data_IF_261914197515
#
_entry.id   IF_261914197515
#
_cell.length_a   1.000
_cell.length_b   1.000
_cell.length_c   1.000
_cell.angle_alpha   90.00
_cell.angle_beta   90.00
_cell.angle_gamma   90.00
#
_symmetry.space_group_name_H-M   'P 1'
#
loop_
_entity.id
_entity.type
_entity.pdbx_description
1 polymer ?
#
# COMPACT_ATOMS: atom_id res chain seq x y z
N UNK A 1 37.47 -3.09 -9.71
CA UNK A 1 36.98 -2.78 -8.20
C UNK A 1 36.59 -1.05 -8.90
N UNK A 2 35.39 -0.57 -8.19
CA UNK A 2 34.95 1.12 -8.99
C UNK A 2 36.83 2.00 -8.25
N UNK A 3 36.67 3.22 -8.66
CA UNK A 3 37.90 4.18 -8.85
C UNK A 3 37.29 5.24 -8.59
N UNK A 4 35.83 5.49 -8.77
CA UNK A 4 35.11 6.38 -8.45
C UNK A 4 33.53 6.46 -7.88
N UNK A 5 33.39 7.18 -6.47
CA UNK A 5 32.06 6.92 -5.77
C UNK A 5 31.46 8.25 -6.13
N UNK A 6 30.32 8.15 -6.75
CA UNK A 6 29.42 9.76 -6.83
C UNK A 6 28.65 9.30 -5.64
N UNK A 7 28.20 10.48 -5.27
CA UNK A 7 27.08 10.33 -4.11
C UNK A 7 26.02 11.31 -4.44
N UNK A 8 24.65 11.32 -5.31
CA UNK A 8 23.63 12.30 -5.39
C UNK A 8 22.80 12.59 -4.46
N UNK A 9 23.05 13.43 -4.15
CA UNK A 9 21.54 13.48 -3.28
C UNK A 9 20.95 14.41 -4.19
N UNK A 10 19.48 14.06 -3.99
CA UNK A 10 18.57 13.93 -4.95
C UNK A 10 17.63 15.47 -4.57
N UNK A 11 17.21 16.37 -5.11
CA UNK A 11 15.49 17.48 -4.92
C UNK A 11 14.99 17.65 -6.29
N UNK A 12 14.08 18.48 -5.91
CA UNK A 12 13.09 18.56 -6.89
C UNK A 12 13.48 19.42 -7.89
N UNK A 13 14.32 20.53 -7.86
CA UNK A 13 14.85 21.74 -8.87
C UNK A 13 16.75 21.25 -9.55
N UNK A 14 17.44 20.93 -8.21
CA UNK A 14 18.76 20.84 -8.13
C UNK A 14 19.08 20.04 -7.25
N UNK A 15 19.92 19.20 -8.20
CA UNK A 15 20.38 17.80 -7.33
C UNK A 15 22.29 17.96 -6.80
N UNK A 16 22.21 18.06 -5.91
CA UNK A 16 24.04 18.43 -5.38
C UNK A 16 24.84 16.71 -5.75
N UNK A 17 26.17 16.69 -6.11
CA UNK A 17 26.71 16.20 -6.77
C UNK A 17 27.77 16.00 -6.08
N UNK A 18 28.45 15.16 -5.31
CA UNK A 18 30.15 14.40 -4.61
C UNK A 18 30.43 13.35 -5.32
N UNK A 19 31.82 13.43 -5.66
CA UNK A 19 32.80 12.66 -6.66
C UNK A 19 33.89 12.32 -5.42
N UNK A 20 33.91 11.38 -4.92
CA UNK A 20 35.17 10.89 -3.91
C UNK A 20 35.90 9.41 -4.60
N UNK A 21 37.38 9.93 -4.63
CA UNK A 21 38.28 8.40 -5.33
C UNK A 21 37.96 7.37 -4.01
N UNK A 22 39.30 6.39 -4.35
CA UNK A 22 38.99 5.29 -3.54
C UNK A 22 39.77 5.71 -1.90
N UNK A 23 40.55 6.55 -1.55
CA UNK A 23 41.20 7.03 -0.52
C UNK A 23 40.44 8.10 -0.13
N UNK A 24 39.52 8.53 -0.55
CA UNK A 24 38.08 9.11 -0.17
C UNK A 24 38.06 10.69 0.16
N UNK A 25 39.21 10.92 -0.89
CA UNK A 25 39.23 12.17 -0.79
C UNK A 25 38.32 12.82 -2.35
N UNK A 26 38.25 14.22 -2.01
CA UNK A 26 36.67 14.55 -2.93
C UNK A 26 37.56 14.89 -4.50
N UNK A 27 37.03 14.55 -5.41
CA UNK A 27 37.50 14.73 -7.08
C UNK A 27 37.28 16.24 -6.97
N UNK A 28 37.77 17.18 -7.12
CA UNK A 28 37.39 18.82 -7.41
C UNK A 28 35.99 18.68 -6.13
N UNK A 29 35.50 20.14 -6.21
CA UNK A 29 34.11 20.53 -5.04
C UNK A 29 33.21 19.95 -5.53
N UNK A 30 32.08 19.80 -4.89
CA UNK A 30 30.73 19.13 -5.00
C UNK A 30 30.27 20.21 -5.75
N UNK A 31 29.25 19.82 -6.53
CA UNK A 31 28.52 21.02 -7.72
C UNK A 31 27.19 20.42 -7.99
N UNK A 32 26.26 21.37 -8.31
CA UNK A 32 24.64 21.38 -8.26
C UNK A 32 24.36 20.82 -9.75
N UNK A 33 23.44 20.80 -9.89
CA UNK A 33 22.87 19.76 -11.29
C UNK A 33 21.46 20.26 -11.01
N UNK A 34 20.82 20.93 -12.49
CA UNK A 34 19.37 21.01 -12.46
C UNK A 34 18.94 19.65 -13.05
N UNK A 35 17.76 19.21 -12.31
CA UNK A 35 16.30 18.67 -12.46
C UNK A 35 16.22 18.31 -14.03
N UNK A 36 16.70 18.93 -14.81
CA UNK A 36 16.50 19.06 -16.45
C UNK A 36 17.30 18.24 -17.06
N UNK A 37 16.93 17.93 -18.49
CA UNK A 37 17.44 17.03 -19.81
C UNK A 37 19.07 17.90 -19.89
N UNK A 38 19.08 19.08 -19.72
CA UNK A 38 20.91 20.33 -20.14
C UNK A 38 21.46 19.78 -18.60
N UNK A 39 20.29 19.67 -17.90
CA UNK A 39 21.23 19.37 -16.27
C UNK A 39 22.02 18.29 -16.27
N UNK A 40 21.20 17.01 -16.77
CA UNK A 40 21.56 15.92 -17.13
C UNK A 40 22.86 15.79 -17.93
N UNK A 41 23.13 16.26 -18.95
CA UNK A 41 23.65 16.84 -20.16
C UNK A 41 25.29 17.38 -19.54
N UNK A 42 25.35 18.40 -18.62
CA UNK A 42 26.34 19.00 -17.63
C UNK A 42 26.66 18.18 -16.75
N UNK A 43 25.74 16.75 -16.42
CA UNK A 43 26.02 16.18 -14.85
C UNK A 43 27.25 15.04 -15.82
N UNK A 44 27.16 14.47 -16.93
CA UNK A 44 27.85 13.54 -17.70
C UNK A 44 29.00 13.85 -18.30
N UNK A 45 28.91 15.17 -18.32
CA UNK A 45 30.09 16.08 -18.97
C UNK A 45 30.93 16.01 -18.01
N UNK A 46 30.47 16.93 -16.71
CA UNK A 46 31.25 16.69 -15.32
C UNK A 46 31.76 15.56 -14.92
N UNK A 47 30.91 14.65 -14.91
CA UNK A 47 32.07 13.27 -14.36
C UNK A 47 32.93 12.67 -15.52
N UNK A 48 32.59 12.94 -16.63
CA UNK A 48 33.68 12.70 -17.54
C UNK A 48 35.40 13.50 -17.18
N UNK A 49 34.80 14.79 -17.28
CA UNK A 49 35.59 15.56 -16.98
C UNK A 49 36.62 15.40 -15.68
N UNK A 50 35.67 14.52 -14.71
CA UNK A 50 36.14 14.15 -13.38
C UNK A 50 37.08 12.90 -13.13
N UNK A 51 37.13 12.20 -14.61
CA UNK A 51 37.44 11.11 -15.04
C UNK A 51 36.38 9.79 -14.05
N UNK A 52 35.29 10.34 -13.68
CA UNK A 52 34.42 9.25 -13.24
C UNK A 52 33.26 9.15 -14.61
N UNK A 53 34.13 7.95 -14.79
CA UNK A 53 33.60 7.50 -16.30
C UNK A 53 32.46 5.87 -15.99
N UNK A 54 31.54 5.69 -16.31
CA UNK A 54 31.00 4.48 -16.13
C UNK A 54 31.99 3.35 -15.98
N UNK A 55 32.72 2.55 -16.24
CA UNK A 55 33.60 1.62 -16.36
C UNK A 55 34.34 1.84 -15.12
N UNK A 56 34.07 3.03 -14.48
CA UNK A 56 35.10 3.37 -12.93
C UNK A 56 34.69 3.68 -12.13
N UNK A 57 33.17 3.86 -11.65
CA UNK A 57 32.77 4.83 -11.37
C UNK A 57 31.39 3.71 -10.75
N UNK A 58 30.98 4.22 -9.25
CA UNK A 58 29.60 3.79 -8.77
C UNK A 58 28.30 4.48 -8.50
N UNK A 59 27.23 4.89 -8.83
CA UNK A 59 26.41 6.06 -8.42
C UNK A 59 25.57 5.54 -7.37
N UNK A 60 25.49 6.38 -6.04
CA UNK A 60 24.52 6.25 -4.99
C UNK A 60 23.28 7.35 -5.63
N UNK A 61 22.25 7.00 -5.32
CA UNK A 61 21.32 7.67 -4.93
C UNK A 61 20.78 7.87 -4.29
N UNK A 62 19.99 8.66 -2.75
CA UNK A 62 19.04 8.12 -1.80
C UNK A 62 17.53 8.17 -2.54
N UNK A 63 16.92 6.97 -2.18
CA UNK A 63 15.62 6.63 -2.23
C UNK A 63 14.66 7.63 -1.51
N UNK A 64 14.73 8.91 -1.49
CA UNK A 64 13.54 10.16 -0.92
C UNK A 64 12.44 10.55 -2.00
N UNK A 65 11.51 10.14 -1.38
CA UNK A 65 10.36 9.88 -2.43
C UNK A 65 10.34 9.42 -3.51
N UNK A 66 9.81 10.01 -4.68
CA UNK A 66 9.98 10.00 -6.13
C UNK A 66 11.05 10.37 -7.18
N UNK A 67 11.80 11.44 -6.54
CA UNK A 67 12.19 12.05 -7.48
C UNK A 67 13.62 11.70 -7.73
N UNK A 68 14.20 10.26 -7.63
CA UNK A 68 15.69 9.91 -7.85
C UNK A 68 14.87 8.69 -9.26
N UNK A 69 13.69 8.44 -9.52
CA UNK A 69 13.27 7.58 -10.65
C UNK A 69 14.04 8.04 -11.74
N UNK A 70 13.55 9.15 -12.32
CA UNK A 70 14.17 9.36 -13.37
C UNK A 70 15.32 9.58 -13.62
N UNK A 71 16.43 10.43 -12.44
CA UNK A 71 17.69 10.46 -12.88
C UNK A 71 18.55 8.70 -12.44
N UNK A 72 17.71 7.64 -12.04
CA UNK A 72 18.79 6.52 -11.50
C UNK A 72 18.67 5.78 -13.26
N UNK A 73 17.28 6.11 -13.75
CA UNK A 73 16.71 4.95 -15.17
C UNK A 73 17.61 6.02 -16.23
N UNK A 74 18.30 7.50 -16.14
CA UNK A 74 18.54 8.24 -17.19
C UNK A 74 20.44 8.08 -16.92
N UNK A 75 20.77 7.86 -15.40
CA UNK A 75 22.08 7.33 -15.38
C UNK A 75 22.41 5.60 -15.89
N UNK A 76 22.07 4.82 -15.84
CA UNK A 76 21.71 3.65 -15.95
C UNK A 76 21.58 3.99 -17.65
N UNK A 77 21.08 4.12 -18.37
CA UNK A 77 20.68 4.36 -19.62
C UNK A 77 22.23 5.02 -20.17
N UNK A 78 23.39 6.07 -19.22
CA UNK A 78 24.35 6.17 -19.69
C UNK A 78 24.96 5.26 -19.18
N UNK A 79 24.84 3.95 -18.86
CA UNK A 79 26.34 2.96 -18.67
C UNK A 79 26.67 2.76 -17.28
N UNK A 80 26.27 3.68 -16.37
CA UNK A 80 26.36 3.67 -14.50
C UNK A 80 26.19 2.91 -13.97
N UNK A 81 26.35 2.32 -13.17
CA UNK A 81 26.24 1.26 -12.15
C UNK A 81 25.63 2.10 -11.05
N UNK A 82 24.27 2.15 -10.89
CA UNK A 82 23.33 2.97 -9.77
C UNK A 82 23.05 2.31 -8.46
N UNK A 83 23.41 2.81 -7.46
CA UNK A 83 22.97 2.17 -6.34
C UNK A 83 22.00 2.83 -5.79
N UNK A 84 20.28 2.34 -5.46
CA UNK A 84 19.76 3.38 -4.94
C UNK A 84 19.48 2.99 -3.30
N UNK A 85 19.74 3.88 -2.59
CA UNK A 85 20.02 3.50 -0.77
C UNK A 85 18.84 3.71 -0.15
N UNK A 86 18.37 3.26 0.80
CA UNK A 86 17.17 3.72 1.97
C UNK A 86 18.37 4.47 2.59
N UNK A 87 16.87 5.68 2.81
CA UNK A 87 17.20 7.04 3.63
C UNK A 87 17.89 6.39 5.45
N UNK A 88 17.41 5.25 5.59
CA UNK A 88 17.96 4.60 6.96
C UNK A 88 19.61 4.04 6.86
N UNK A 89 20.33 3.57 5.86
CA UNK A 89 21.57 3.85 5.66
C UNK A 89 22.25 4.77 5.00
N UNK A 90 22.08 5.63 5.00
CA UNK A 90 22.57 7.21 5.00
C UNK A 90 22.56 7.71 6.31
N UNK A 91 21.64 7.78 6.96
CA UNK A 91 21.27 8.14 8.05
C UNK A 91 22.22 7.29 9.29
N UNK A 92 22.10 5.97 9.20
CA UNK A 92 23.00 5.61 9.94
C UNK A 92 24.85 5.83 9.79
N UNK A 93 25.03 5.90 8.71
CA UNK A 93 26.63 6.11 8.01
C UNK A 93 26.81 7.35 8.49
N UNK A 94 25.96 8.35 8.31
CA UNK A 94 26.11 9.90 9.33
C UNK A 94 26.18 9.75 10.52
N UNK A 95 25.34 9.43 11.13
CA UNK A 95 25.64 8.99 12.48
C UNK A 95 26.92 8.57 13.00
N UNK A 96 27.63 7.33 12.12
CA UNK A 96 29.02 6.83 12.56
C UNK A 96 29.97 7.68 12.07
N UNK A 97 30.30 8.08 10.94
CA UNK A 97 30.66 9.34 10.69
C UNK A 97 31.01 10.71 11.81
N UNK A 98 29.65 10.52 12.99
CA UNK A 98 29.93 11.73 13.73
C UNK A 98 29.35 13.52 13.01
N UNK A 99 28.79 13.61 12.18
CA UNK A 99 28.92 14.34 11.40
C UNK A 99 27.10 14.86 11.28
N UNK A 100 26.86 15.57 12.52
CA UNK A 100 25.99 16.38 12.91
C UNK A 100 25.01 17.28 11.99
N UNK A 101 25.78 17.76 11.52
CA UNK A 101 25.56 18.86 10.50
C UNK A 101 24.52 18.16 9.04
N UNK A 102 23.48 19.08 8.71
CA UNK A 102 22.89 18.27 7.59
C UNK A 102 22.47 19.78 6.61
N UNK A 103 23.34 19.32 5.43
CA UNK A 103 23.33 20.11 4.17
C UNK A 103 23.29 19.18 3.24
N UNK A 104 22.97 19.88 2.06
CA UNK A 104 22.52 18.71 0.57
C UNK A 104 24.33 18.55 0.14
N UNK A 105 25.35 19.30 0.17
CA UNK A 105 26.57 18.90 0.33
C UNK A 105 27.19 17.88 1.04
N UNK A 106 26.75 18.23 2.16
CA UNK A 106 27.16 16.90 3.40
C UNK A 106 26.46 15.42 2.87
N UNK A 107 25.34 15.38 2.97
CA UNK A 107 24.33 14.32 2.02
C UNK A 107 25.20 14.11 0.86
N UNK A 108 25.48 14.58 0.07
CA UNK A 108 26.28 13.71 -1.06
C UNK A 108 27.27 13.04 -0.69
N UNK A 109 28.06 14.01 -0.11
CA UNK A 109 29.79 13.33 0.47
C UNK A 109 29.45 12.09 1.48
N UNK A 110 28.13 11.56 2.10
CA UNK A 110 27.87 11.13 3.28
C UNK A 110 27.32 9.89 2.43
N UNK A 111 26.55 9.88 1.05
CA UNK A 111 25.94 9.15 0.09
C UNK A 111 27.46 8.19 -0.55
N UNK A 112 28.35 9.07 -1.23
CA UNK A 112 29.73 8.98 -2.27
C UNK A 112 30.18 7.82 -0.60
N UNK A 113 30.72 8.34 0.42
CA UNK A 113 31.52 7.44 1.47
C UNK A 113 30.40 6.73 1.85
N UNK A 114 29.58 5.97 1.89
CA UNK A 114 28.62 4.86 2.18
C UNK A 114 29.05 3.94 0.75
N UNK A 115 29.26 4.60 -0.42
CA UNK A 115 29.58 3.27 -1.31
C UNK A 115 30.51 3.06 -1.30
N UNK A 116 31.62 3.81 -0.89
CA UNK A 116 33.07 3.63 -0.60
C UNK A 116 33.46 2.82 0.18
N UNK A 117 32.91 2.78 1.38
CA UNK A 117 33.16 1.82 2.88
C UNK A 117 33.10 0.74 2.36
N UNK A 118 31.66 0.28 1.11
CA UNK A 118 31.52 -1.51 0.81
C UNK A 118 30.23 -1.98 1.58
N UNK A 119 30.18 -1.22 2.38
CA UNK A 119 28.33 -0.99 3.39
C UNK A 119 27.01 -0.73 2.94
N UNK A 120 27.13 -0.18 1.64
CA UNK A 120 26.22 0.41 1.00
C UNK A 120 24.93 -1.10 0.25
N UNK A 121 24.11 -1.05 0.70
CA UNK A 121 22.95 -2.22 0.60
C UNK A 121 22.16 -1.41 -0.69
N UNK A 122 21.96 -2.35 -1.66
CA UNK A 122 21.01 -1.83 -3.14
C UNK A 122 19.63 -1.98 -2.69
N UNK A 123 18.86 -1.61 -2.64
CA UNK A 123 17.69 -1.47 -2.25
C UNK A 123 17.08 -2.00 -3.58
N UNK A 124 16.09 -3.03 -3.29
CA UNK A 124 15.30 -3.81 -4.47
C UNK A 124 14.91 -2.37 -5.12
N UNK A 125 15.19 -2.51 -6.68
CA UNK A 125 14.13 -1.89 -7.53
C UNK A 125 13.32 -3.28 -8.43
N UNK A 126 12.29 -2.93 -8.50
CA UNK A 126 11.19 -3.85 -9.09
C UNK A 126 11.30 -3.46 -10.44
N UNK A 127 10.69 -4.83 -11.06
CA UNK A 127 10.50 -4.57 -13.09
C UNK A 127 9.65 -3.50 -13.00
N UNK A 128 9.04 -3.38 -13.94
CA UNK A 128 7.97 -2.35 -14.81
C UNK A 128 6.70 -2.88 -14.21
N UNK A 129 6.26 -4.33 -14.75
CA UNK A 129 5.09 -5.03 -14.52
C UNK A 129 4.88 -4.91 -12.98
N UNK A 130 6.08 -5.48 -11.75
CA UNK A 130 5.79 -5.17 -10.69
C UNK A 130 5.83 -3.41 -9.64
N UNK A 131 6.39 -2.62 -10.44
CA UNK A 131 6.41 -1.32 -10.28
C UNK A 131 5.02 -0.80 -10.78
N UNK A 132 4.48 -1.25 -11.89
CA UNK A 132 2.84 -0.67 -12.26
C UNK A 132 1.95 -1.60 -10.92
N UNK A 133 1.95 -2.79 -10.62
CA UNK A 133 1.17 -3.07 -9.56
C UNK A 133 1.23 -2.50 -8.45
N UNK A 134 2.47 -2.20 -8.01
CA UNK A 134 2.69 -1.43 -7.04
C UNK A 134 1.93 0.03 -6.94
N UNK A 135 2.35 0.97 -7.55
CA UNK A 135 1.60 1.82 -7.94
C UNK A 135 0.05 1.98 -8.23
N UNK A 136 -0.66 0.88 -8.74
CA UNK A 136 -2.22 0.84 -8.58
C UNK A 136 -2.65 0.20 -7.32
N UNK A 137 -1.65 -0.58 -6.28
CA UNK A 137 -2.21 -0.86 -5.34
C UNK A 137 -1.91 0.22 -3.89
N UNK A 138 -1.18 1.18 -4.32
CA UNK A 138 -0.74 2.25 -3.59
C UNK A 138 -1.63 3.38 -3.92
N UNK A 139 -2.46 3.83 -5.04
CA UNK A 139 -3.29 4.76 -5.44
C UNK A 139 -4.95 4.09 -5.01
N UNK A 140 -4.85 2.55 -5.07
CA UNK A 140 -6.23 1.79 -4.54
C UNK A 140 -5.89 2.77 -2.89
N UNK A 141 -5.27 1.87 -2.75
CA UNK A 141 -5.01 1.92 -0.65
C UNK A 141 -5.91 3.62 -0.52
N UNK A 142 -5.23 4.38 -1.22
CA UNK A 142 -5.13 6.15 -0.81
C UNK A 142 -7.20 6.45 -1.42
N UNK A 143 -7.44 5.87 -2.23
CA UNK A 143 -8.81 5.57 -2.46
C UNK A 143 -9.90 5.21 -1.77
N UNK A 144 -9.73 3.85 -1.18
CA UNK A 144 -10.04 3.13 -0.20
C UNK A 144 -10.00 4.13 1.16
N UNK A 145 -8.95 4.75 1.77
CA UNK A 145 -8.49 5.53 2.66
C UNK A 145 -9.86 6.85 2.57
N UNK A 146 -9.46 7.77 1.73
CA UNK A 146 -10.67 8.78 0.89
C UNK A 146 -11.83 8.29 1.16
N UNK A 147 -12.46 7.26 0.86
CA UNK A 147 -14.14 6.66 0.99
C UNK A 147 -14.30 6.17 2.01
N UNK A 148 -13.62 6.07 2.84
CA UNK A 148 -14.00 5.94 4.18
C UNK A 148 -13.97 7.11 4.96
N UNK A 149 -13.00 8.22 4.44
CA UNK A 149 -13.04 9.52 5.18
C UNK A 149 -15.03 10.24 4.94
N UNK A 150 -14.98 10.09 3.59
CA UNK A 150 -15.99 10.55 2.64
C UNK A 150 -17.15 9.85 3.77
N UNK A 151 -17.52 8.59 3.48
CA UNK A 151 -18.37 7.44 4.55
C UNK A 151 -18.88 8.38 5.81
N UNK A 152 -17.90 7.92 6.74
CA UNK A 152 -18.00 9.21 8.21
C UNK A 152 -18.22 10.35 8.28
N UNK A 153 -18.18 11.20 6.89
CA UNK A 153 -18.95 12.61 7.23
C UNK A 153 -20.33 12.55 6.42
N UNK A 154 -20.68 11.59 5.91
CA UNK A 154 -21.89 11.18 5.28
C UNK A 154 -22.98 10.28 6.78
N UNK A 155 -22.30 9.38 7.29
CA UNK A 155 -22.55 8.97 8.26
C UNK A 155 -23.25 10.19 9.48
N UNK A 156 -22.30 11.18 9.84
CA UNK A 156 -22.57 12.40 10.68
C UNK A 156 -23.51 13.44 10.11
N UNK A 157 -23.98 13.20 8.81
CA UNK A 157 -24.83 14.13 8.15
C UNK A 157 -26.05 13.32 8.28
N UNK A 158 -25.72 12.17 8.12
CA UNK A 158 -27.50 11.57 8.35
C UNK A 158 -28.15 11.34 9.78
N UNK A 159 -26.80 10.70 11.00
CA UNK A 159 -27.41 10.97 12.42
C UNK A 159 -27.99 12.14 12.22
N UNK A 160 -27.61 13.54 11.85
CA UNK A 160 -28.84 14.61 11.70
C UNK A 160 -29.74 14.93 11.02
N UNK A 161 -29.83 14.48 9.83
CA UNK A 161 -31.09 14.94 8.70
C UNK A 161 -31.71 13.77 8.45
N UNK A 162 -31.64 12.07 8.70
CA UNK A 162 -32.13 11.25 8.67
C UNK A 162 -31.59 9.84 9.92
N UNK A 163 -32.04 10.47 11.05
CA UNK A 163 -31.20 9.42 12.11
C UNK A 163 -31.60 8.18 12.11
N UNK A 164 -32.79 7.55 11.44
CA UNK A 164 -33.29 6.04 10.88
C UNK A 164 -32.12 5.77 9.98
N UNK A 165 -31.38 6.46 9.37
CA UNK A 165 -30.77 6.01 7.92
C UNK A 165 -29.94 4.70 8.17
N UNK A 166 -29.63 4.38 9.42
CA UNK A 166 -29.11 2.97 9.73
C UNK A 166 -29.58 1.64 9.41
N UNK A 167 -31.64 2.10 9.96
CA UNK A 167 -32.59 0.85 9.39
C UNK A 167 -32.65 1.03 8.33
N UNK A 168 -33.69 2.12 7.90
CA UNK A 168 -33.81 1.84 6.36
C UNK A 168 -33.24 2.36 5.10
N UNK A 169 -31.86 2.40 5.50
CA UNK A 169 -30.95 2.76 4.30
C UNK A 169 -30.03 1.08 3.64
N UNK A 170 -29.75 1.06 5.50
CA UNK A 170 -28.66 -0.08 5.86
C UNK A 170 -27.40 0.31 5.17
N UNK A 171 -26.58 -0.78 4.42
CA UNK A 171 -25.44 -0.03 3.93
C UNK A 171 -25.13 1.04 2.94
N UNK A 172 -24.55 2.08 3.46
CA UNK A 172 -25.11 3.62 2.02
C UNK A 172 -24.01 3.69 0.89
N UNK A 173 -22.94 2.38 0.71
CA UNK A 173 -22.00 1.99 -0.11
C UNK A 173 -22.83 1.50 -1.54
N UNK A 174 -24.15 0.80 -1.09
CA UNK A 174 -25.00 0.46 -1.86
C UNK A 174 -25.66 1.64 -3.22
N UNK A 175 -25.96 0.96 -4.30
CA UNK A 175 -26.38 1.68 -5.08
C UNK A 175 -28.12 2.36 -4.77
N UNK A 176 -29.03 1.41 -4.24
CA UNK A 176 -30.25 1.64 -3.19
C UNK A 176 -30.08 3.19 -2.14
N UNK A 177 -28.85 3.24 -1.42
CA UNK A 177 -28.74 4.18 -0.67
C UNK A 177 -28.40 5.49 -0.86
N UNK A 178 -27.08 5.26 -2.11
CA UNK A 178 -27.20 6.42 -3.23
C UNK A 178 -28.10 7.27 -3.98
N UNK A 179 -28.50 5.99 -4.58
CA UNK A 179 -29.71 6.78 -5.35
C UNK A 179 -31.08 7.55 -4.41
N UNK A 180 -31.64 6.69 -3.64
CA UNK A 180 -32.31 7.46 -2.85
C UNK A 180 -31.91 8.81 -1.97
N UNK A 181 -30.58 8.72 -1.15
CA UNK A 181 -29.97 10.28 -1.10
C UNK A 181 -29.84 10.96 -2.14
N UNK A 182 -29.55 10.59 -3.28
CA UNK A 182 -29.31 11.62 -4.32
C UNK A 182 -30.37 12.44 -4.75
N UNK A 183 -32.14 11.96 -4.49
CA UNK A 183 -32.94 12.53 -4.56
C UNK A 183 -33.63 12.79 -3.50
N UNK A 184 -33.73 12.26 -2.22
CA UNK A 184 -34.08 12.46 -1.19
C UNK A 184 -33.51 12.70 0.02
N UNK A 185 -32.45 13.28 0.26
CA UNK A 185 -31.32 13.60 1.27
C UNK A 185 -31.38 14.02 2.61
N UNK A 186 -32.65 14.05 2.69
CA UNK A 186 -33.52 14.22 4.22
C UNK A 186 -34.71 14.07 4.82
N UNK A 187 -34.69 13.67 5.98
CA UNK A 187 -36.40 12.72 6.27
C UNK A 187 -37.08 13.92 5.67
N UNK A 188 -37.46 15.14 5.58
CA UNK A 188 -38.34 16.07 5.22
C UNK A 188 -38.45 16.09 3.73
N UNK A 189 -37.38 15.45 2.55
CA UNK A 189 -37.40 15.14 1.51
C UNK A 189 -38.20 13.69 1.26
N UNK A 190 -37.93 12.48 2.06
CA UNK A 190 -38.65 11.50 1.96
C UNK A 190 -39.76 11.33 2.60
N UNK A 191 -40.14 12.22 3.52
CA UNK A 191 -41.83 12.31 4.04
C UNK A 191 -42.66 13.33 2.92
N UNK A 192 -42.23 13.67 2.35
CA UNK A 192 -43.12 14.57 1.55
C UNK A 192 -42.88 13.45 0.01
N UNK A 193 -42.03 12.52 -0.29
CA UNK A 193 -41.82 11.92 -1.93
C UNK A 193 -43.03 10.46 -1.23
N UNK A 194 -43.58 10.52 -2.77
CA UNK A 194 -44.34 9.13 -2.53
C UNK A 194 -43.65 7.69 -2.67
N UNK A 195 -44.09 6.96 -2.04
CA UNK A 195 -43.45 5.38 -2.12
C UNK A 195 -42.82 4.66 -3.29
N UNK A 196 -43.59 5.19 -4.59
CA UNK A 196 -43.32 4.93 -6.08
C UNK A 196 -42.11 5.34 -6.36
N UNK A 197 -41.90 6.77 -6.07
CA UNK A 197 -40.99 7.99 -6.31
C UNK A 197 -39.30 7.06 -5.76
N UNK A 198 -39.47 6.89 -4.16
CA UNK A 198 -38.47 6.63 -3.49
C UNK A 198 -37.87 4.93 -3.76
N UNK A 199 -39.25 4.29 -4.60
CA UNK A 199 -38.65 2.86 -5.31
C UNK A 199 -37.68 3.73 -6.52
N UNK A 200 -38.33 3.95 -7.89
CA UNK A 200 -38.00 4.71 -8.47
C UNK A 200 -35.91 4.97 -8.41
N UNK A 201 -36.33 5.71 -7.74
CA UNK A 201 -34.85 6.27 -7.08
C UNK A 201 -34.21 5.29 -7.20
N UNK A 202 -34.36 4.03 -6.10
CA UNK A 202 -33.51 3.03 -5.88
C UNK A 202 -33.26 2.12 -7.35
N UNK A 203 -34.07 1.86 -8.63
CA UNK A 203 -34.14 1.35 -9.01
C UNK A 203 -33.46 1.99 -10.56
N UNK A 204 -33.03 3.62 -10.63
CA UNK A 204 -32.93 4.39 -11.42
C UNK A 204 -31.39 4.32 -11.35
N UNK A 205 -30.82 3.78 -10.38
CA UNK A 205 -29.19 3.61 -9.52
C UNK A 205 -29.14 2.25 -9.90
N UNK A 206 -30.09 1.16 -10.14
CA UNK A 206 -29.25 0.01 -10.60
C UNK A 206 -29.94 -1.21 -9.85
N UNK A 207 -30.46 -0.44 -8.89
CA UNK A 207 -31.05 -1.31 -7.32
C UNK A 207 -31.92 -2.57 -8.35
N UNK A 208 -32.29 -3.66 -7.93
CA UNK A 208 -33.57 -4.64 -8.07
C UNK A 208 -33.87 -5.22 -6.95
N UNK A 209 -34.83 -5.59 -7.15
CA UNK A 209 -35.61 -6.73 -5.78
C UNK A 209 -36.01 -5.27 -4.52
N UNK A 210 -35.74 -3.74 -4.61
CA UNK A 210 -36.71 -2.86 -3.29
C UNK A 210 -38.01 -2.89 -3.86
N UNK A 211 -38.84 -3.19 -3.09
CA UNK A 211 -40.54 -3.33 -3.07
C UNK A 211 -40.58 -1.94 -2.69
N UNK A 212 -41.79 -2.25 -2.77
CA UNK A 212 -42.99 -0.72 -2.44
C UNK A 212 -42.47 -0.46 -1.24
N UNK A 213 -43.17 -1.97 -0.42
CA UNK A 213 -43.50 -1.48 1.06
C UNK A 213 -42.20 -1.68 1.72
N UNK A 214 -40.71 -1.80 1.22
CA UNK A 214 -39.42 -1.28 1.41
C UNK A 214 -39.67 -0.17 1.31
N UNK A 215 -40.11 0.61 0.36
CA UNK A 215 -40.14 2.84 -0.14
C UNK A 215 -40.83 2.92 1.52
N UNK A 216 -42.05 2.72 1.46
CA UNK A 216 -43.34 2.59 2.46
C UNK A 216 -42.93 3.22 3.74
N UNK A 217 -41.70 1.58 4.18
CA UNK A 217 -40.96 1.79 5.04
C UNK A 217 -40.34 2.81 5.17
N UNK A 218 -38.99 2.99 4.58
CA UNK A 218 -38.48 4.45 4.65
C UNK A 218 -39.13 5.87 4.64
N UNK A 219 -40.29 5.92 4.15
CA UNK A 219 -41.34 6.83 3.91
C UNK A 219 -41.88 6.96 5.66
N UNK A 220 -42.13 5.85 5.57
CA UNK A 220 -42.82 6.09 7.29
C UNK A 220 -42.07 6.30 8.50
N UNK A 221 -40.33 5.88 8.15
CA UNK A 221 -39.59 5.93 9.06
C UNK A 221 -39.49 7.85 8.92
N UNK A 222 -39.12 8.50 7.83
CA UNK A 222 -38.89 9.47 7.65
C UNK A 222 -40.36 10.69 8.39
N UNK A 223 -41.31 10.21 8.18
CA UNK A 223 -42.30 10.78 8.97
C UNK A 223 -42.22 11.06 10.37
N UNK A 224 -41.73 10.01 10.80
CA UNK A 224 -41.83 10.02 12.40
C UNK A 224 -40.48 10.94 13.00
N UNK A 225 -39.35 10.95 11.46
CA UNK A 225 -38.32 11.60 12.22
C UNK A 225 -38.29 12.75 13.02
N UNK A 226 -37.41 12.80 14.10
CA UNK A 226 -36.65 13.74 15.05
C UNK A 226 -36.11 15.01 14.17
N UNK A 227 -36.16 14.93 13.19
CA UNK A 227 -35.30 15.93 12.22
C UNK A 227 -35.83 17.26 12.45
N UNK A 228 -35.30 18.53 12.58
CA UNK A 228 -35.68 19.82 13.41
C UNK A 228 -35.76 20.68 12.15
N UNK A 229 -35.62 20.10 10.96
CA UNK A 229 -35.34 21.41 9.26
C UNK A 229 -34.41 22.14 9.40
N UNK A 230 -33.60 22.42 10.66
CA UNK A 230 -32.58 23.33 10.95
C UNK A 230 -31.56 23.56 9.54
N UNK A 231 -30.83 24.58 8.53
CA UNK A 231 -30.38 24.47 7.43
C UNK A 231 -30.75 23.53 6.30
N UNK A 232 -32.29 22.51 6.21
CA UNK A 232 -32.07 22.31 5.10
C UNK A 232 -32.07 21.73 4.06
N UNK A 233 -32.22 22.77 3.37
CA UNK A 233 -31.27 22.95 1.81
C UNK A 233 -29.66 23.34 1.96
N UNK A 234 -29.19 23.69 3.16
CA UNK A 234 -27.83 23.64 2.90
C UNK A 234 -27.58 22.22 3.63
N UNK A 235 -27.91 21.37 4.53
CA UNK A 235 -27.54 20.07 4.81
C UNK A 235 -28.21 19.02 3.31
N UNK A 236 -28.88 19.04 2.64
CA UNK A 236 -29.69 18.59 2.09
C UNK A 236 -28.23 18.29 0.85
N UNK A 237 -27.87 19.82 0.39
CA UNK A 237 -26.75 20.09 -0.46
C UNK A 237 -25.46 19.37 -0.61
N UNK A 238 -25.42 19.46 1.18
CA UNK A 238 -23.59 18.81 2.03
C UNK A 238 -23.69 16.96 1.51
N UNK A 239 -24.78 16.38 1.73
CA UNK A 239 -25.20 15.60 1.20
C UNK A 239 -25.04 14.66 0.50
N UNK A 240 -26.07 15.35 -0.98
CA UNK A 240 -25.98 15.23 -1.94
C UNK A 240 -24.30 15.07 -2.88
N UNK A 241 -23.35 15.86 -2.37
CA UNK A 241 -22.18 16.24 -2.48
C UNK A 241 -21.29 15.01 -1.71
N UNK A 242 -22.05 14.83 -0.92
CA UNK A 242 -20.83 13.46 0.06
C UNK A 242 -21.25 12.34 -1.02
N UNK A 243 -22.77 12.23 -1.04
CA UNK A 243 -23.08 10.77 -1.95
C UNK A 243 -22.69 10.98 -3.27
N UNK A 244 -22.34 11.87 -4.01
CA UNK A 244 -21.96 12.17 -5.43
C UNK A 244 -20.29 11.67 -5.32
N UNK A 245 -19.18 12.13 -3.93
CA UNK A 245 -18.14 11.95 -3.77
C UNK A 245 -17.69 10.50 -3.27
N UNK A 246 -18.41 9.60 -2.96
CA UNK A 246 -18.90 8.67 -2.58
C UNK A 246 -18.52 7.53 -3.89
N UNK A 247 -19.68 7.88 -4.63
CA UNK A 247 -19.81 7.70 -6.21
C UNK A 247 -18.43 7.09 -7.15
N UNK A 248 -17.69 8.76 -7.04
CA UNK A 248 -17.03 8.94 -7.99
C UNK A 248 -15.76 8.12 -7.28
N UNK A 249 -15.51 7.69 -5.98
CA UNK A 249 -14.14 7.24 -5.60
C UNK A 249 -14.75 5.77 -5.87
N UNK A 250 -15.82 5.32 -5.29
CA UNK A 250 -16.15 3.71 -6.20
C UNK A 250 -16.36 3.22 -7.15
N UNK A 251 -16.32 4.17 -8.46
CA UNK A 251 -16.14 3.99 -9.74
C UNK A 251 -14.41 4.00 -10.03
N UNK A 252 -13.77 5.13 -9.48
CA UNK A 252 -12.08 4.89 -9.88
C UNK A 252 -11.59 3.83 -8.46
N UNK A 253 -12.23 3.30 -7.77
CA UNK A 253 -11.63 1.93 -7.54
C UNK A 253 -11.92 0.95 -8.49
N UNK A 254 -12.41 0.97 -8.61
CA UNK A 254 -13.06 -0.47 -9.83
C UNK A 254 -12.57 -0.37 -10.62
N UNK A 255 -12.13 0.94 -11.24
CA UNK A 255 -11.54 1.16 -12.25
C UNK A 255 -9.64 0.76 -12.14
N UNK A 256 -9.09 1.31 -11.15
CA UNK A 256 -7.89 0.60 -10.82
C UNK A 256 -8.22 -0.55 -10.53
N UNK A 257 -8.86 -1.27 -9.93
CA UNK A 257 -9.18 -2.57 -10.08
C UNK A 257 -9.13 -3.28 -11.22
N UNK A 258 -9.76 -2.72 -12.54
CA UNK A 258 -9.80 -3.50 -13.43
C UNK A 258 -8.22 -3.29 -14.40
N UNK A 259 -7.67 -1.98 -14.27
CA UNK A 259 -6.36 -2.05 -14.59
C UNK A 259 -5.17 -2.70 -13.71
N UNK A 260 -5.59 -3.23 -12.58
CA UNK A 260 -4.74 -4.12 -11.81
C UNK A 260 -4.61 -5.32 -12.04
N UNK A 261 -5.58 -5.90 -12.39
CA UNK A 261 -6.53 -7.35 -13.20
C UNK A 261 -5.79 -7.37 -14.35
N UNK A 262 -5.38 -6.47 -15.56
CA UNK A 262 -5.34 -6.67 -16.70
C UNK A 262 -3.72 -6.83 -16.87
N UNK A 263 -2.68 -6.26 -15.64
CA UNK A 263 -1.31 -6.42 -15.63
C UNK A 263 -1.12 -8.05 -15.05
N UNK A 264 -1.86 -8.61 -14.36
CA UNK A 264 -2.03 -9.56 -13.82
C UNK A 264 -1.42 -10.79 -15.77
N UNK A 265 -0.24 -11.43 -15.53
CA UNK A 265 0.00 -11.81 -16.89
C UNK A 265 -1.03 -13.22 -16.58
N UNK A 266 -1.83 -13.98 -17.36
CA UNK A 266 -2.09 -15.18 -17.55
C UNK A 266 -1.19 -16.54 -17.36
N UNK A 267 -1.45 -17.60 -17.38
CA UNK A 267 -0.46 -18.70 -17.83
C UNK A 267 -0.53 -18.70 -18.88
N UNK A 268 1.21 -19.32 -19.65
CA UNK A 268 1.08 -19.05 -20.68
C UNK A 268 0.95 -20.76 -21.16
N UNK A 269 0.62 -21.21 -22.00
CA UNK A 269 0.68 -22.52 -22.27
C UNK A 269 1.52 -23.45 -22.14
N UNK A 270 2.18 -24.40 -21.06
CA UNK A 270 3.17 -25.38 -20.77
C UNK A 270 4.22 -24.74 -19.96
N UNK A 271 3.67 -23.93 -19.15
CA UNK A 271 4.55 -23.18 -18.18
C UNK A 271 3.61 -23.32 -16.76
N UNK A 272 2.25 -23.60 -16.50
CA UNK A 272 2.16 -23.92 -15.09
C UNK A 272 1.57 -22.86 -14.84
N UNK A 273 0.62 -22.78 -13.77
CA UNK A 273 0.31 -21.33 -13.44
C UNK A 273 0.87 -20.36 -13.14
N UNK A 274 0.40 -19.22 -13.32
CA UNK A 274 0.93 -17.44 -13.15
C UNK A 274 0.79 -17.74 -11.37
N UNK A 275 1.88 -16.84 -10.61
CA UNK A 275 1.99 -16.31 -9.47
C UNK A 275 0.56 -15.66 -8.91
N UNK A 276 -0.23 -14.68 -9.72
CA UNK A 276 -1.33 -14.38 -9.57
C UNK A 276 -2.65 -15.63 -9.42
N UNK A 277 -2.40 -16.85 -10.35
CA UNK A 277 -3.43 -17.99 -10.10
C UNK A 277 -3.01 -18.59 -9.14
N UNK A 278 -1.55 -18.68 -8.83
CA UNK A 278 -1.43 -19.70 -7.58
C UNK A 278 -2.06 -18.82 -6.27
N UNK A 279 -2.06 -17.82 -6.17
CA UNK A 279 -1.75 -16.68 -5.00
C UNK A 279 -3.68 -16.81 -4.76
N UNK A 280 -4.25 -16.92 -5.99
CA UNK A 280 -5.80 -17.14 -6.12
C UNK A 280 -6.52 -18.26 -5.66
N UNK A 281 -5.73 -19.57 -5.78
CA UNK A 281 -6.21 -20.84 -4.94
C UNK A 281 -6.34 -20.77 -3.42
N UNK A 282 -5.49 -19.91 -2.62
CA UNK A 282 -5.97 -19.41 -1.19
C UNK A 282 -7.23 -18.89 -1.27
N UNK A 283 -8.23 -19.66 -0.28
CA UNK A 283 -9.33 -19.02 0.44
C UNK A 283 -9.15 -18.04 1.00
N UNK A 284 -9.76 -16.23 0.29
CA UNK A 284 -9.84 -15.49 0.83
C UNK A 284 -8.69 -14.00 0.45
N UNK A 285 -7.89 -15.14 -0.70
CA UNK A 285 -7.24 -14.13 -1.47
C UNK A 285 -8.13 -13.98 -3.26
N UNK A 286 -8.66 -13.01 -3.51
CA UNK A 286 -9.11 -12.60 -4.44
C UNK A 286 -8.07 -11.69 -5.77
N UNK A 287 -8.44 -11.77 -7.25
CA UNK A 287 -7.82 -10.77 -7.84
C UNK A 287 -6.51 -9.71 -7.66
N UNK A 288 -7.58 -8.53 -6.87
CA UNK A 288 -7.01 -7.67 -6.03
C UNK A 288 -6.14 -7.78 -4.76
N UNK A 289 -6.61 -9.03 -4.21
CA UNK A 289 -5.54 -9.33 -3.19
C UNK A 289 -4.37 -9.56 -3.91
N UNK A 290 -4.03 -10.44 -4.75
CA UNK A 290 -3.16 -11.44 -5.53
C UNK A 290 -2.29 -10.02 -6.44
N UNK A 291 -3.19 -8.98 -6.54
CA UNK A 291 -2.29 -7.95 -7.60
C UNK A 291 -1.89 -7.26 -6.43
N UNK A 292 -2.17 -6.77 -5.09
CA UNK A 292 -1.96 -6.00 -4.29
C UNK A 292 -0.40 -6.28 -3.80
N UNK A 293 -0.38 -8.44 -3.38
CA UNK A 293 1.00 -8.56 -2.21
C UNK A 293 2.09 -8.96 -3.72
N UNK A 294 1.52 -8.81 -4.91
CA UNK A 294 2.91 -9.12 -5.93
C UNK A 294 3.00 -7.61 -6.29
N UNK A 295 2.43 -6.63 -6.11
CA UNK A 295 3.07 -5.54 -6.19
C UNK A 295 4.02 -4.66 -5.13
N UNK A 296 3.50 -5.53 -4.19
CA UNK A 296 4.29 -4.93 -2.63
C UNK A 296 5.51 -5.85 -1.90
N UNK A 297 5.22 -7.31 -2.24
CA UNK A 297 6.01 -7.97 -2.17
C UNK A 297 7.25 -8.41 -3.24
N UNK A 298 6.94 -7.64 -4.39
CA UNK A 298 8.25 -7.76 -5.55
C UNK A 298 8.57 -9.43 -6.04
N UNK A 299 9.93 -9.46 -6.25
CA UNK A 299 10.11 -10.71 -6.37
C UNK A 299 10.52 -11.83 -5.29
N UNK A 300 10.12 -12.76 -5.11
CA UNK A 300 9.95 -13.98 -3.87
C UNK A 300 11.79 -14.37 -4.14
N UNK A 301 12.01 -14.06 -4.80
CA UNK A 301 13.73 -15.40 -4.79
C UNK A 301 14.48 -14.38 -3.91
N UNK A 302 14.34 -12.91 -3.80
CA UNK A 302 15.22 -12.00 -3.51
C UNK A 302 15.25 -12.28 -1.78
N UNK A 303 14.60 -12.84 -1.22
CA UNK A 303 14.32 -13.17 0.16
C UNK A 303 14.64 -14.77 0.83
N UNK A 304 15.52 -14.76 1.29
CA UNK A 304 16.06 -16.08 1.86
C UNK A 304 15.45 -17.08 2.39
N UNK A 305 14.35 -16.87 3.13
CA UNK A 305 13.29 -17.63 3.77
C UNK A 305 11.91 -16.90 4.12
N UNK A 306 10.75 -17.65 4.20
CA UNK A 306 9.65 -16.86 5.06
C UNK A 306 9.79 -15.73 6.30
N UNK A 307 11.26 -15.55 6.95
CA UNK A 307 10.99 -14.89 8.20
C UNK A 307 11.48 -13.92 7.75
N UNK A 308 12.18 -14.31 6.20
CA UNK A 308 12.71 -12.40 6.51
C UNK A 308 11.69 -11.94 5.21
N UNK A 309 10.54 -12.46 4.49
CA UNK A 309 9.42 -11.74 4.14
C UNK A 309 8.62 -11.84 5.48
N UNK A 310 8.14 -12.09 6.03
CA UNK A 310 7.92 -11.24 7.80
C UNK A 310 8.13 -10.27 8.18
N UNK A 311 9.31 -9.91 8.11
CA UNK A 311 10.37 -8.86 8.48
C UNK A 311 10.01 -7.68 7.94
N UNK A 312 10.52 -8.19 6.48
CA UNK A 312 10.16 -7.03 5.84
C UNK A 312 8.40 -6.52 5.33
N UNK A 313 7.56 -6.99 5.65
CA UNK A 313 5.97 -6.84 5.03
C UNK A 313 6.02 -5.95 7.12
N UNK A 314 6.79 -6.31 8.25
CA UNK A 314 6.54 -5.86 9.26
C UNK A 314 5.53 -6.51 10.25
N UNK A 315 5.18 -7.68 10.20
CA UNK A 315 4.69 -8.71 10.91
C UNK A 315 5.66 -9.20 12.08
N UNK A 316 6.24 -8.56 12.40
CA UNK A 316 7.24 -8.81 13.99
C UNK A 316 6.78 -8.17 14.98
N UNK A 317 6.94 -8.60 15.98
CA UNK A 317 7.02 -7.94 17.39
C UNK A 317 7.97 -7.21 17.77
N UNK A 318 8.00 -5.69 17.88
CA UNK A 318 9.57 -4.79 18.60
C UNK A 318 8.69 -4.69 20.27
N UNK A 319 9.85 -5.12 20.77
CA UNK A 319 9.96 -5.21 22.02
C UNK A 319 10.66 -4.06 22.35
N UNK A 320 10.00 -2.94 23.73
CA UNK A 320 11.07 -2.07 24.18
C UNK A 320 11.26 -2.55 25.29
N UNK A 321 12.41 -2.96 25.85
CA UNK A 321 12.67 -3.40 27.06
C UNK A 321 13.55 -2.01 27.57
N UNK A 322 13.34 -1.34 28.74
CA UNK A 322 14.41 -0.40 29.49
C UNK A 322 14.73 -1.02 30.52
N UNK A 323 15.15 -0.86 31.22
CA UNK A 323 15.29 -1.81 32.48
C UNK A 323 14.45 -2.64 33.14
N UNK A 324 13.97 -2.33 34.04
CA UNK A 324 12.52 -2.90 34.99
C UNK A 324 11.01 -2.97 34.40
N UNK A 325 11.13 -2.25 32.92
CA UNK A 325 9.91 -1.75 32.71
C UNK A 325 9.85 -2.32 31.08
N UNK A 326 9.04 -3.78 31.28
CA UNK A 326 8.61 -4.78 29.77
C UNK A 326 7.21 -4.15 29.29
N UNK A 327 8.06 -3.23 28.06
CA UNK A 327 6.71 -2.83 27.09
C UNK A 327 5.56 -3.92 26.52
N UNK A 328 4.26 -3.28 26.22
CA UNK A 328 3.50 -4.40 25.55
C UNK A 328 4.11 -4.26 24.42
N UNK A 329 4.36 -5.48 23.83
CA UNK A 329 4.85 -5.56 22.40
C UNK A 329 4.14 -5.22 21.47
N UNK A 330 4.32 -4.30 20.31
CA UNK A 330 3.79 -3.90 19.43
C UNK A 330 4.26 -4.07 18.28
N UNK A 331 3.41 -4.09 16.93
CA UNK A 331 3.82 -4.71 15.37
C UNK A 331 4.91 -3.57 15.05
N UNK A 332 6.01 -3.85 14.40
CA UNK A 332 6.91 -2.91 13.90
C UNK A 332 6.49 -1.58 12.98
N UNK A 333 6.54 -0.79 13.14
CA UNK A 333 6.31 0.12 11.99
C UNK A 333 6.82 0.22 10.58
N UNK A 334 7.90 -0.06 10.87
CA UNK A 334 8.72 -0.87 9.56
C UNK A 334 8.18 -1.50 8.65
N UNK A 335 8.08 -1.33 7.30
CA UNK A 335 7.55 -2.18 6.27
C UNK A 335 5.91 -1.93 5.77
N UNK A 336 5.57 -2.93 4.77
CA UNK A 336 4.28 -1.88 4.05
C UNK A 336 3.47 -2.26 4.63
N UNK A 337 2.61 -0.85 5.23
CA UNK A 337 1.14 -1.18 5.27
C UNK A 337 0.46 -1.78 4.90
N UNK A 338 0.65 -1.62 3.44
CA UNK A 338 -0.29 -2.01 2.00
C UNK A 338 -0.67 -3.02 2.62
N UNK A 339 0.36 -3.96 2.28
CA UNK A 339 0.79 -5.79 2.34
C UNK A 339 0.45 -6.04 3.60
N UNK A 340 0.52 -5.45 4.70
CA UNK A 340 -0.01 -5.67 6.28
C UNK A 340 -1.65 -5.64 6.29
N UNK A 341 -1.84 -4.54 5.38
CA UNK A 341 -3.38 -4.68 5.39
C UNK A 341 -4.23 -5.31 4.36
N UNK A 342 -3.48 -5.88 3.22
CA UNK A 342 -4.19 -6.98 2.34
C UNK A 342 -4.04 -8.27 2.82
N UNK A 343 -3.12 -8.32 3.78
CA UNK A 343 -2.80 -10.24 4.62
C UNK A 343 -4.30 -9.90 5.56
N UNK A 344 -3.95 -8.75 5.98
CA UNK A 344 -5.05 -8.95 7.27
C UNK A 344 -6.60 -9.12 6.61
N UNK A 345 -6.88 -8.28 5.46
CA UNK A 345 -8.16 -8.86 5.10
C UNK A 345 -8.05 -10.00 4.98
N UNK A 346 -7.58 -10.17 3.28
CA UNK A 346 -6.84 -11.88 3.07
C UNK A 346 -7.52 -12.89 4.84
N UNK A 347 -6.71 -12.70 5.81
CA UNK A 347 -7.00 -13.37 6.84
C UNK A 347 -8.65 -13.67 7.23
N UNK A 348 -9.14 -12.12 7.44
CA UNK A 348 -10.66 -11.89 7.89
C UNK A 348 -11.28 -13.11 7.12
N UNK A 349 -11.30 -12.89 5.79
CA UNK A 349 -11.54 -14.00 4.51
C UNK A 349 -11.25 -15.14 4.63
N UNK A 350 -10.38 -15.78 4.81
CA UNK A 350 -9.64 -17.19 4.65
C UNK A 350 -10.47 -17.87 6.10
N UNK A 351 -10.66 -17.05 7.41
CA UNK A 351 -11.52 -17.99 8.32
C UNK A 351 -12.76 -17.91 8.23
N UNK A 352 -13.07 -16.92 7.40
CA UNK A 352 -15.13 -17.34 7.02
C UNK A 352 -15.20 -18.33 5.89
N UNK A 353 -13.89 -18.55 4.68
CA UNK A 353 -13.89 -19.60 3.99
C UNK A 353 -13.59 -20.83 3.61
N UNK A 354 -12.45 -20.85 4.95
CA UNK A 354 -11.94 -22.38 5.44
C UNK A 354 -12.31 -22.82 6.63
N UNK A 355 -12.86 -24.10 6.75
CA UNK A 355 -12.51 -24.45 8.06
C UNK A 355 -11.11 -24.95 8.45
N UNK A 356 -9.80 -24.71 8.01
CA UNK A 356 -8.73 -25.07 8.26
C UNK A 356 -7.82 -23.72 9.12
N UNK A 357 -8.28 -22.79 7.78
CA UNK A 357 -8.13 -21.22 8.24
C UNK A 357 -8.70 -21.17 9.69
N UNK A 358 -9.83 -21.57 9.58
CA UNK A 358 -10.89 -21.00 11.05
C UNK A 358 -10.65 -21.69 12.48
N UNK A 359 -10.02 -23.25 12.43
CA UNK A 359 -9.14 -24.15 13.17
C UNK A 359 -7.81 -23.39 13.75
N UNK A 360 -7.32 -22.72 12.92
CA UNK A 360 -5.91 -22.21 13.38
C UNK A 360 -6.23 -20.50 13.91
N UNK A 361 -7.67 -19.86 13.71
CA UNK A 361 -7.73 -18.79 14.40
C UNK A 361 -8.40 -19.13 15.73
N UNK A 362 -9.44 -20.15 16.09
CA UNK A 362 -9.87 -20.81 17.09
C UNK A 362 -9.02 -21.14 18.12
N UNK A 363 -8.33 -22.24 17.61
CA UNK A 363 -6.70 -23.19 18.65
C UNK A 363 -6.46 -21.65 19.20
N UNK A 364 -5.99 -19.83 19.11
CA UNK A 364 -5.50 -18.96 18.83
C UNK A 364 -6.10 -18.10 20.29
N UNK A 365 -7.65 -18.03 19.89
CA UNK A 365 -8.13 -17.14 21.07
C UNK A 365 -8.12 -18.62 21.67
N UNK A 366 -8.52 -19.62 22.05
CA UNK A 366 -8.34 -20.21 23.16
C UNK A 366 -7.27 -20.87 24.17
N UNK A 367 -5.88 -19.58 23.41
CA UNK A 367 -4.47 -19.86 23.51
C UNK A 367 -5.07 -18.29 24.23
N UNK A 368 -6.18 -17.86 24.97
CA UNK A 368 -6.31 -16.01 25.28
C UNK A 368 -5.86 -14.93 24.57
N UNK A 369 -5.19 -15.26 23.33
CA UNK A 369 -5.59 -14.20 22.70
C UNK A 369 -6.56 -13.40 22.34
N UNK A 370 -6.17 -11.94 22.25
CA UNK A 370 -7.45 -11.09 21.27
C UNK A 370 -8.17 -11.45 19.73
N UNK A 371 -9.25 -11.27 19.59
CA UNK A 371 -9.29 -11.56 18.08
C UNK A 371 -8.55 -10.68 16.98
N UNK A 372 -8.25 -9.77 17.24
CA UNK A 372 -6.99 -8.77 16.42
C UNK A 372 -5.88 -9.57 16.12
N UNK A 373 -5.68 -10.17 17.59
CA UNK A 373 -4.05 -10.66 17.74
C UNK A 373 -3.83 -12.26 16.50
N UNK A 374 -5.31 -13.09 17.08
CA UNK A 374 -5.65 -14.24 16.35
C UNK A 374 -5.39 -14.11 14.97
N UNK A 375 -6.26 -12.81 14.33
CA UNK A 375 -6.22 -12.72 12.87
C UNK A 375 -4.65 -12.32 11.88
N UNK A 376 -3.80 -11.49 13.35
CA UNK A 376 -2.41 -11.38 12.73
C UNK A 376 -2.03 -12.12 12.81
N UNK A 377 -1.91 -13.54 13.31
CA UNK A 377 -1.06 -14.97 13.41
C UNK A 377 -1.33 -15.43 12.21
N UNK A 378 -2.68 -15.64 11.92
CA UNK A 378 -3.15 -16.21 10.69
C UNK A 378 -2.72 -15.75 9.25
N UNK A 379 -2.48 -14.06 9.64
CA UNK A 379 -1.98 -13.35 8.72
C UNK A 379 -0.38 -13.43 8.17
N UNK A 380 0.27 -13.72 9.08
CA UNK A 380 1.39 -14.33 9.31
C UNK A 380 1.49 -15.95 8.52
N UNK A 381 1.12 -16.45 8.85
CA UNK A 381 0.77 -18.21 8.66
C UNK A 381 0.52 -18.04 7.01
N UNK A 382 -0.29 -17.28 6.62
CA UNK A 382 -0.96 -17.02 5.34
C UNK A 382 0.52 -16.62 4.22
N UNK A 383 0.89 -15.99 4.95
CA UNK A 383 1.87 -14.82 4.49
C UNK A 383 3.32 -16.07 3.98
N UNK A 384 3.54 -16.93 5.12
CA UNK A 384 4.33 -18.22 5.24
C UNK A 384 3.73 -19.36 3.90
N UNK A 385 2.16 -19.14 3.87
CA UNK A 385 2.14 -20.05 2.89
C UNK A 385 2.04 -19.75 1.48
N UNK A 386 2.14 -18.31 1.33
CA UNK A 386 2.09 -17.37 0.17
C UNK A 386 4.00 -17.54 -0.42
N UNK A 387 4.54 -17.85 0.67
CA UNK A 387 6.44 -18.08 -0.06
C UNK A 387 6.45 -19.34 -0.45
N UNK A 388 5.80 -20.16 0.36
CA UNK A 388 6.11 -21.78 -0.25
C UNK A 388 5.54 -21.94 -1.58
N UNK A 389 4.18 -21.79 -1.55
CA UNK A 389 3.34 -21.90 -2.70
C UNK A 389 4.21 -20.96 -4.24
N UNK A 390 4.93 -20.36 -3.90
CA UNK A 390 5.39 -18.77 -4.82
C UNK A 390 6.81 -19.77 -5.05
N UNK A 391 7.52 -20.07 -3.91
CA UNK A 391 8.88 -20.75 -4.58
C UNK A 391 8.93 -22.25 -4.81
N UNK A 392 8.00 -23.08 -4.66
CA UNK A 392 7.90 -24.29 -5.39
C UNK A 392 6.81 -24.19 -6.62
N UNK A 393 6.29 -23.32 -6.85
CA UNK A 393 4.71 -23.12 -7.86
C UNK A 393 4.06 -24.17 -7.85
N UNK A 394 3.47 -24.39 -6.42
CA UNK A 394 2.49 -25.13 -6.09
C UNK A 394 1.14 -25.00 -5.69
N UNK A 395 -0.08 -24.69 -5.93
CA UNK A 395 -1.18 -24.67 -5.57
C UNK A 395 -1.25 -24.67 -4.34
N UNK A 396 -2.39 -24.12 -3.51
CA UNK A 396 -2.38 -24.21 -2.36
C UNK A 396 -3.29 -25.35 -1.74
N UNK A 397 -2.98 -26.20 -1.02
CA UNK A 397 -3.07 -27.54 -0.04
C UNK A 397 -3.57 -27.27 1.32
N UNK A 398 -4.70 -27.63 1.74
CA UNK A 398 -5.28 -27.14 3.21
C UNK A 398 -4.39 -27.94 3.88
N UNK A 399 -4.49 -29.68 3.40
CA UNK A 399 -3.55 -30.56 4.23
C UNK A 399 -2.29 -30.13 5.09
N UNK A 400 -1.32 -29.69 4.39
CA UNK A 400 -0.31 -28.88 4.75
C UNK A 400 -0.16 -27.70 5.91
N UNK A 401 -1.61 -26.85 6.02
CA UNK A 401 -1.37 -26.07 6.71
C UNK A 401 -1.49 -26.52 8.51
N UNK A 402 -2.25 -27.73 8.62
CA UNK A 402 -2.19 -28.13 9.84
C UNK A 402 -0.99 -29.01 10.41
N UNK A 403 -0.31 -29.40 9.77
CA UNK A 403 0.75 -30.01 9.99
C UNK A 403 1.85 -28.99 10.88
N UNK A 404 1.98 -29.89 12.29
CA UNK A 404 3.52 -28.79 12.70
C UNK A 404 4.61 -28.72 12.36
N UNK A 405 4.91 -27.80 12.26
CA UNK A 405 6.48 -27.78 11.89
C UNK A 405 7.04 -28.70 12.28
N UNK A 406 7.84 -29.48 12.02
CA UNK A 406 9.06 -30.40 12.34
C UNK A 406 10.10 -29.60 13.59
N UNK A 407 10.01 -30.20 14.77
CA UNK A 407 10.94 -29.71 15.71
C UNK A 407 11.95 -30.20 14.89
N UNK A 408 12.74 -28.45 14.53
CA UNK A 408 14.09 -29.08 14.22
C UNK A 408 14.51 -28.50 15.89
N UNK A 409 15.03 -29.40 15.91
CA UNK A 409 16.16 -30.22 16.68
C UNK A 409 17.37 -28.85 16.96
N UNK A 410 17.90 -28.30 17.79
CA UNK A 410 18.90 -27.35 17.80
C UNK A 410 20.17 -28.22 17.70
#
# INVERSE_FOLDING_TARGET
MPERFIGIDVALRDHRVAVLDRDGEAVGKSFTVAATKDGFTALLQTLRARGATPAQSVVGLEATGHLWENLEAALVGAGYQVIVLNPVQTRRYRDLIRRKAKTDDIDAHVIAGLLRSGAAQRSYLPDEAIQSLRELARLRARLMDDRQDYLRQLIAQLDVVLPEHRTVLGDLLTARARGILTQFPTAQHLAQASPRAIRRAAEDAGTRGFSLDDALAVRNAARHSIYSGKAAAARAHVVRTLVSQLERLTTAIDDVDRAAAALLPPSEPGTGPSDAELLQTIPGIGPHTAATLLGELGALTRFTDARALVAYVGFYPVITESGERTGTPRLSAVGSRIARHALYLAAVNAIRRSAEWRTIYLRKRAQGKKAKQALIVVAVKLLHTVYAMLKHRRPYNPSRLLVAPATIRT
#
